data_IF_044703393809
#
_entry.id   IF_044703393809
#
_cell.length_a   1.000
_cell.length_b   1.000
_cell.length_c   1.000
_cell.angle_alpha   90.00
_cell.angle_beta   90.00
_cell.angle_gamma   90.00
#
_symmetry.space_group_name_H-M   'P 1'
#
loop_
_entity.id
_entity.type
_entity.pdbx_description
1 polymer ?
#
# COMPACT_ATOMS: atom_id res chain seq x y z
N UNK A 1 15.18 -17.84 13.65
CA UNK A 1 14.73 -18.19 12.56
C UNK A 1 14.11 -17.56 11.32
N UNK A 2 15.21 -17.27 10.83
CA UNK A 2 15.06 -16.42 9.81
C UNK A 2 14.29 -17.16 8.22
N UNK A 3 13.29 -17.70 8.02
CA UNK A 3 12.31 -17.93 6.71
C UNK A 3 11.32 -16.97 6.59
N UNK A 4 11.12 -16.11 5.48
CA UNK A 4 10.35 -15.24 4.80
C UNK A 4 10.46 -15.36 3.89
N UNK A 5 10.80 -15.69 2.19
CA UNK A 5 11.45 -15.40 1.63
C UNK A 5 10.62 -14.80 0.42
N UNK A 6 10.08 -13.69 0.98
CA UNK A 6 8.99 -13.08 -0.54
C UNK A 6 9.57 -13.43 -2.04
N UNK A 7 8.89 -13.23 -2.89
CA UNK A 7 8.99 -12.68 -4.32
C UNK A 7 9.49 -11.25 -4.58
N UNK A 8 10.51 -10.87 -4.80
CA UNK A 8 10.69 -9.58 -5.50
C UNK A 8 9.90 -9.34 -7.06
N UNK A 9 8.61 -8.87 -6.33
CA UNK A 9 7.85 -8.58 -7.65
C UNK A 9 7.86 -6.85 -8.29
N UNK A 10 8.53 -6.20 -7.67
CA UNK A 10 8.23 -4.75 -7.57
C UNK A 10 9.89 -4.40 -7.82
N UNK A 11 11.10 -4.67 -8.56
CA UNK A 11 12.16 -4.05 -8.53
C UNK A 11 11.97 -2.58 -8.91
N UNK A 12 13.16 -2.34 -8.03
CA UNK A 12 13.87 -1.00 -8.55
C UNK A 12 14.40 -0.67 -9.18
N UNK A 13 14.15 0.55 -10.04
CA UNK A 13 14.75 0.88 -11.09
C UNK A 13 16.60 0.99 -10.85
N UNK A 14 17.99 0.43 -11.66
CA UNK A 14 19.58 0.81 -11.47
C UNK A 14 19.76 2.74 -10.79
N UNK A 15 20.65 2.45 -9.91
CA UNK A 15 20.36 4.35 -9.44
C UNK A 15 19.98 4.87 -8.47
N UNK A 16 19.29 3.79 -7.92
CA UNK A 16 18.53 4.55 -6.32
C UNK A 16 19.59 4.74 -5.35
N UNK A 17 19.01 5.65 -4.73
CA UNK A 17 19.93 6.15 -3.34
C UNK A 17 19.05 6.41 -2.12
N UNK A 18 20.34 6.28 -1.61
CA UNK A 18 19.69 6.39 0.34
C UNK A 18 20.25 7.63 0.30
N UNK A 19 19.33 8.30 0.44
CA UNK A 19 19.90 10.28 1.00
C UNK A 19 19.43 10.46 2.56
N UNK A 20 19.42 11.42 3.15
CA UNK A 20 18.96 11.92 4.39
C UNK A 20 18.03 12.58 4.05
N UNK A 21 16.60 12.50 4.70
CA UNK A 21 15.47 13.33 4.80
C UNK A 21 15.43 14.31 5.96
N UNK A 22 15.41 15.63 5.08
CA UNK A 22 14.97 16.86 5.76
C UNK A 22 13.45 17.25 5.78
N UNK A 23 12.60 17.89 5.23
CA UNK A 23 11.20 17.95 5.35
C UNK A 23 10.65 17.34 4.21
N UNK A 24 9.84 17.79 4.37
CA UNK A 24 8.49 17.58 3.21
C UNK A 24 7.87 18.61 2.83
N UNK A 25 8.13 19.44 1.26
CA UNK A 25 7.17 20.85 1.18
C UNK A 25 5.88 20.46 0.11
N UNK A 26 5.19 21.17 0.54
CA UNK A 26 3.56 20.92 0.12
C UNK A 26 3.34 20.09 -0.50
N UNK A 27 3.04 18.92 0.24
CA UNK A 27 2.41 17.20 0.38
C UNK A 27 3.48 16.62 -0.72
N UNK A 28 4.01 17.45 -2.15
CA UNK A 28 4.40 16.51 -3.03
C UNK A 28 6.03 15.87 -3.13
N UNK A 29 6.77 16.93 -2.70
CA UNK A 29 8.25 16.89 -2.50
C UNK A 29 8.73 16.66 -1.28
N UNK A 30 9.84 15.47 -1.47
CA UNK A 30 10.19 15.34 -0.47
C UNK A 30 12.04 16.20 -0.76
N UNK A 31 12.37 16.67 0.72
CA UNK A 31 13.72 17.13 0.15
C UNK A 31 14.81 16.66 0.94
N UNK A 32 15.48 16.04 0.47
CA UNK A 32 16.74 15.05 1.21
C UNK A 32 18.56 15.67 0.70
N UNK A 33 19.05 14.85 1.71
CA UNK A 33 20.35 15.49 1.36
C UNK A 33 21.60 14.02 1.04
N UNK A 34 22.60 14.00 -0.08
CA UNK A 34 23.01 13.10 -0.59
C UNK A 34 24.16 12.68 0.79
N UNK A 35 24.47 11.80 1.66
CA UNK A 35 25.43 11.97 2.68
C UNK A 35 26.44 12.04 2.48
N UNK A 36 27.13 11.84 1.01
CA UNK A 36 28.30 11.56 0.64
C UNK A 36 28.85 13.08 -0.08
N UNK A 37 28.02 13.82 -0.81
CA UNK A 37 28.45 14.90 -1.09
C UNK A 37 27.41 16.44 -0.88
N UNK A 38 26.78 15.83 0.46
CA UNK A 38 25.92 16.85 0.86
C UNK A 38 25.19 17.82 -0.06
N UNK A 39 24.88 17.06 -1.55
CA UNK A 39 24.25 17.74 -2.05
C UNK A 39 22.66 17.67 -1.84
N UNK A 40 21.57 18.86 -2.29
CA UNK A 40 20.17 18.47 -1.80
C UNK A 40 19.72 17.51 -2.99
N UNK A 41 19.06 16.70 -2.55
CA UNK A 41 18.33 15.60 -3.78
C UNK A 41 16.92 15.85 -3.25
N UNK A 42 16.20 16.62 -4.51
CA UNK A 42 14.23 16.47 -4.45
C UNK A 42 13.89 15.28 -5.35
N UNK A 43 12.99 14.86 -4.41
CA UNK A 43 12.29 13.40 -4.62
C UNK A 43 10.70 14.01 -4.98
N UNK A 44 9.97 13.49 -5.67
CA UNK A 44 8.08 13.42 -5.62
C UNK A 44 8.07 12.31 -4.75
N UNK A 45 6.81 12.62 -4.20
CA UNK A 45 5.90 11.40 -3.22
C UNK A 45 4.69 12.15 -4.19
N UNK A 46 3.72 11.09 -4.06
CA UNK A 46 2.72 10.60 -4.25
C UNK A 46 1.50 10.43 -3.01
N UNK A 47 2.28 10.67 -2.03
CA UNK A 47 2.15 10.00 -0.72
C UNK A 47 1.53 11.75 0.19
N UNK A 48 -0.13 11.64 -0.08
CA UNK A 48 -0.88 12.94 0.33
C UNK A 48 -0.88 12.71 1.97
N UNK A 49 -0.90 11.43 2.59
CA UNK A 49 -0.82 11.19 3.71
C UNK A 49 -0.46 11.75 4.90
N UNK A 50 -0.81 11.61 5.87
CA UNK A 50 0.20 12.23 7.62
C UNK A 50 1.63 11.79 7.34
N UNK A 51 1.67 10.53 6.76
CA UNK A 51 3.04 9.69 7.00
C UNK A 51 3.83 9.65 8.62
N UNK A 52 2.53 9.41 9.33
CA UNK A 52 2.97 9.67 10.68
C UNK A 52 3.60 8.60 11.78
N UNK A 53 4.97 9.40 12.31
CA UNK A 53 6.41 8.88 12.64
C UNK A 53 7.55 8.75 11.74
N UNK A 54 7.40 8.91 10.27
CA UNK A 54 8.52 9.27 9.19
C UNK A 54 9.11 9.85 8.91
N UNK A 55 8.15 10.96 9.20
CA UNK A 55 8.37 12.64 8.46
C UNK A 55 9.62 13.31 9.70
N UNK A 56 10.78 12.66 10.00
CA UNK A 56 11.60 12.93 10.99
C UNK A 56 13.20 13.59 9.98
N UNK A 57 13.40 14.89 10.30
CA UNK A 57 14.96 15.23 9.72
C UNK A 57 16.40 14.03 10.11
N UNK A 58 16.75 13.53 9.32
CA UNK A 58 17.94 12.77 9.25
C UNK A 58 17.31 11.35 9.11
N UNK A 59 16.10 10.93 8.77
CA UNK A 59 15.94 9.70 8.70
C UNK A 59 16.30 9.34 7.22
N UNK A 60 16.36 8.28 6.87
CA UNK A 60 17.07 7.97 5.80
C UNK A 60 15.73 7.65 4.36
N UNK A 61 15.98 8.11 3.50
CA UNK A 61 14.84 7.93 2.81
C UNK A 61 15.77 7.30 1.51
N UNK A 62 14.96 6.20 0.88
CA UNK A 62 15.46 5.25 -0.43
C UNK A 62 14.00 6.46 -1.41
N UNK A 63 15.19 6.89 -2.58
CA UNK A 63 15.16 7.23 -3.81
C UNK A 63 14.97 6.43 -5.02
N UNK A 64 14.02 6.30 -6.02
CA UNK A 64 14.39 6.35 -7.24
C UNK A 64 14.39 6.68 -8.16
N UNK A 65 15.41 6.74 -9.14
CA UNK A 65 15.55 7.97 -10.17
C UNK A 65 13.82 8.08 -10.90
N UNK A 66 13.60 9.34 -11.06
CA UNK A 66 12.42 9.84 -11.49
C UNK A 66 12.61 8.65 -13.17
N UNK A 67 11.32 8.60 -13.45
CA UNK A 67 10.74 7.52 -14.67
C UNK A 67 11.35 9.03 -15.63
N UNK A 68 11.88 9.57 -16.63
CA UNK A 68 11.91 10.59 -17.91
C UNK A 68 10.85 10.34 -18.67
N UNK A 69 10.60 11.27 -19.27
CA UNK A 69 9.71 11.27 -20.64
C UNK A 69 10.44 10.80 -21.84
N UNK A 70 9.54 9.97 -22.61
CA UNK A 70 10.13 10.09 -24.01
C UNK A 70 9.97 11.01 -24.89
N UNK A 71 8.93 11.64 -24.70
CA UNK A 71 8.83 13.40 -25.27
C UNK A 71 8.22 13.99 -24.26
N UNK A 72 8.22 15.61 -24.71
CA UNK A 72 8.01 16.34 -23.90
C UNK A 72 9.04 16.94 -22.84
N UNK A 73 9.12 18.01 -21.86
CA UNK A 73 9.75 18.50 -20.81
C UNK A 73 10.25 17.69 -19.80
N UNK A 74 11.71 17.08 -19.59
CA UNK A 74 11.70 16.58 -18.26
C UNK A 74 11.22 16.74 -17.34
N UNK A 75 11.32 15.99 -16.30
CA UNK A 75 10.51 16.15 -15.23
C UNK A 75 11.80 16.91 -14.04
N UNK A 76 10.87 18.21 -13.76
CA UNK A 76 11.82 19.30 -12.46
C UNK A 76 12.32 18.38 -11.51
N UNK A 77 11.58 17.22 -10.64
CA UNK A 77 11.97 16.50 -9.59
C UNK A 77 12.38 15.21 -10.14
N UNK A 78 14.37 15.08 -10.35
CA UNK A 78 14.82 14.21 -10.83
C UNK A 78 14.70 12.55 -9.69
N UNK A 79 13.89 12.83 -8.50
CA UNK A 79 14.11 11.70 -7.89
C UNK A 79 11.92 11.05 -7.36
N UNK A 80 11.77 9.52 -7.06
CA UNK A 80 10.75 9.43 -6.48
C UNK A 80 11.10 9.36 -4.91
N UNK A 81 10.41 9.18 -3.91
CA UNK A 81 10.56 9.12 -2.84
C UNK A 81 9.85 7.44 -2.67
N UNK A 82 10.44 6.54 -2.31
CA UNK A 82 10.13 5.40 -1.94
C UNK A 82 9.85 4.72 -0.78
N UNK A 83 10.64 4.57 -0.57
CA UNK A 83 10.50 4.24 1.55
C UNK A 83 11.29 5.07 2.15
N UNK A 84 10.86 5.45 3.46
CA UNK A 84 11.79 5.69 4.36
C UNK A 84 12.21 4.60 5.77
N UNK A 85 12.96 5.07 6.16
CA UNK A 85 13.03 3.96 6.85
C UNK A 85 12.77 4.42 8.69
N UNK A 86 12.15 3.21 9.29
CA UNK A 86 11.66 3.34 10.83
C UNK A 86 12.53 3.58 11.53
N UNK A 87 12.49 5.06 12.42
CA UNK A 87 13.43 5.26 13.73
C UNK A 87 13.75 3.55 14.61
N UNK A 88 14.64 4.51 14.82
CA UNK A 88 15.13 3.54 16.22
C UNK A 88 16.17 1.91 16.10
N UNK A 89 16.24 2.32 14.81
CA UNK A 89 17.53 0.80 14.32
C UNK A 89 18.56 1.11 15.12
N UNK A 90 19.09 0.07 15.38
CA UNK A 90 20.46 -0.87 16.18
C UNK A 90 21.28 -0.16 14.75
N UNK A 91 22.73 0.31 15.58
CA UNK A 91 23.67 1.08 14.56
C UNK A 91 24.80 -0.43 14.12
N UNK A 92 24.48 -0.66 12.91
CA UNK A 92 24.94 -1.76 12.22
C UNK A 92 24.02 -2.75 11.57
N UNK A 93 22.95 -2.63 12.13
CA UNK A 93 21.77 -3.35 11.18
C UNK A 93 21.00 -2.47 9.70
N UNK A 94 20.56 -3.65 8.63
CA UNK A 94 20.00 -2.34 7.91
C UNK A 94 18.96 -2.32 8.34
N UNK A 95 18.45 -0.84 7.60
CA UNK A 95 17.24 0.06 8.21
C UNK A 95 16.21 -0.81 7.71
N UNK A 96 14.82 -0.73 8.67
CA UNK A 96 13.60 -1.61 8.04
C UNK A 96 12.73 0.06 7.73
N UNK A 97 13.05 -0.51 6.53
CA UNK A 97 11.72 0.30 5.20
C UNK A 97 10.72 0.56 5.39
N UNK A 98 10.12 1.37 5.38
CA UNK A 98 8.77 1.46 5.06
C UNK A 98 8.41 2.02 3.51
N UNK A 99 7.59 1.59 2.91
CA UNK A 99 7.01 2.03 1.60
C UNK A 99 6.38 3.02 1.24
N UNK A 100 6.55 4.07 0.94
CA UNK A 100 5.96 5.36 1.16
C UNK A 100 4.87 5.64 -0.27
N UNK A 101 5.58 4.69 -0.82
CA UNK A 101 5.13 5.20 -2.66
C UNK A 101 3.92 4.86 -2.77
N UNK A 102 2.75 5.07 -2.54
CA UNK A 102 1.07 5.06 -2.49
C UNK A 102 1.09 4.15 -3.89
N UNK A 103 1.63 4.16 -5.02
CA UNK A 103 1.27 2.97 -6.19
C UNK A 103 1.62 1.89 -6.25
N UNK A 104 2.59 2.06 -5.64
CA UNK A 104 3.30 0.18 -5.18
C UNK A 104 2.00 -0.76 -4.93
N UNK A 105 1.31 -0.61 -4.25
CA UNK A 105 -0.05 -1.72 -4.46
C UNK A 105 -0.36 -2.16 -5.16
N UNK A 106 -0.96 -1.26 -6.25
CA UNK A 106 -1.52 -1.20 -7.52
C UNK A 106 -0.70 -2.10 -8.54
N UNK A 107 0.33 -1.21 -8.49
CA UNK A 107 1.44 -2.13 -9.13
C UNK A 107 1.81 -3.77 -8.97
N UNK A 108 1.85 -4.13 -7.10
CA UNK A 108 2.15 -4.93 -6.75
C UNK A 108 0.65 -6.02 -7.11
N UNK A 109 -0.17 -5.73 -6.71
CA UNK A 109 -1.45 -6.50 -7.30
C UNK A 109 -0.81 -7.40 -8.62
N UNK A 110 -1.05 -6.23 -9.43
CA UNK A 110 -0.86 -6.54 -10.89
C UNK A 110 0.66 -7.60 -11.08
N UNK A 111 1.69 -7.44 -10.64
CA UNK A 111 2.78 -8.51 -10.55
C UNK A 111 2.48 -9.74 -9.75
N UNK A 112 1.79 -9.63 -8.85
CA UNK A 112 1.43 -10.57 -8.35
C UNK A 112 0.26 -11.37 -8.90
N UNK A 113 -0.41 -10.98 -9.40
CA UNK A 113 -1.82 -11.26 -10.65
C UNK A 113 -0.60 -12.16 -11.54
N UNK A 114 -0.16 -11.16 -12.66
CA UNK A 114 0.77 -12.28 -13.45
C UNK A 114 1.58 -14.08 -12.78
N UNK A 115 1.80 -13.10 -11.57
CA UNK A 115 2.91 -14.01 -10.86
C UNK A 115 2.34 -15.70 -10.68
N UNK A 116 0.62 -15.43 -10.62
CA UNK A 116 -0.21 -16.22 -9.93
C UNK A 116 0.09 -16.42 -8.78
N UNK A 117 0.68 -15.55 -7.71
CA UNK A 117 0.53 -15.60 -6.31
C UNK A 117 -0.80 -15.54 -5.68
N UNK A 118 -1.61 -15.01 -6.22
CA UNK A 118 -3.14 -14.57 -5.61
C UNK A 118 -4.29 -15.77 -5.92
N UNK A 119 -4.04 -16.38 -4.83
CA UNK A 119 -4.89 -17.93 -4.21
C UNK A 119 -6.43 -17.62 -4.77
N UNK A 120 -7.02 -16.28 -4.57
CA UNK A 120 -8.75 -16.15 -4.92
C UNK A 120 -8.71 -15.58 -6.58
N UNK A 121 -7.74 -15.20 -7.15
CA UNK A 121 -7.49 -15.01 -8.45
C UNK A 121 -6.90 -16.00 -9.96
N UNK A 122 -6.54 -17.01 -9.08
CA UNK A 122 -5.83 -17.79 -10.36
C UNK A 122 -7.01 -18.30 -11.19
N UNK A 123 -8.49 -18.30 -11.21
CA UNK A 123 -9.12 -18.67 -11.96
C UNK A 123 -9.59 -17.44 -13.21
N UNK A 124 -8.92 -16.31 -12.95
CA UNK A 124 -8.87 -14.98 -13.80
C UNK A 124 -7.77 -14.92 -14.89
N UNK A 125 -8.09 -14.49 -16.12
CA UNK A 125 -7.56 -14.79 -17.23
C UNK A 125 -7.19 -13.00 -17.74
N UNK A 126 -8.09 -12.22 -17.52
CA UNK A 126 -7.73 -11.02 -18.03
C UNK A 126 -7.51 -10.03 -16.28
N UNK A 127 -7.18 -9.08 -16.76
CA UNK A 127 -6.42 -7.73 -15.68
C UNK A 127 -6.69 -6.31 -16.43
N UNK A 128 -7.39 -6.04 -15.84
CA UNK A 128 -7.66 -4.18 -16.94
C UNK A 128 -7.17 -3.39 -15.09
N UNK A 129 -6.10 -2.23 -15.41
CA UNK A 129 -6.15 -1.37 -14.13
C UNK A 129 -7.42 -0.40 -14.49
N UNK A 130 -7.28 0.48 -12.83
CA UNK A 130 -8.09 1.91 -13.49
C UNK A 130 -9.68 1.52 -13.82
N UNK A 131 -10.42 0.50 -13.54
CA UNK A 131 -11.76 0.01 -13.58
C UNK A 131 -12.65 1.17 -13.23
N UNK A 132 -13.36 1.48 -14.19
CA UNK A 132 -14.46 2.46 -13.71
C UNK A 132 -15.70 1.57 -13.37
N UNK A 133 -16.52 2.12 -12.42
CA UNK A 133 -17.53 1.39 -11.91
C UNK A 133 -18.79 2.34 -11.20
N UNK A 134 -19.94 3.14 -11.69
CA UNK A 134 -20.58 3.95 -11.62
C UNK A 134 -19.86 5.28 -11.69
N UNK A 135 -19.91 5.92 -10.85
CA UNK A 135 -18.97 7.24 -10.51
C UNK A 135 -17.91 7.07 -9.85
N UNK A 136 -16.95 6.22 -9.71
CA UNK A 136 -15.75 5.91 -8.99
C UNK A 136 -14.96 5.61 -10.01
N UNK A 137 -13.48 5.11 -9.52
CA UNK A 137 -12.60 4.15 -10.12
C UNK A 137 -12.05 3.49 -8.97
N UNK A 138 -11.84 2.18 -9.16
CA UNK A 138 -11.37 1.38 -8.79
C UNK A 138 -10.11 0.60 -9.06
N UNK A 139 -8.81 0.10 -8.20
CA UNK A 139 -7.51 -0.09 -8.95
C UNK A 139 -7.49 -1.15 -9.83
N UNK A 140 -8.43 -2.08 -9.64
CA UNK A 140 -8.62 -3.16 -10.77
C UNK A 140 -9.62 -3.78 -11.00
N UNK A 141 -9.76 -4.21 -12.32
CA UNK A 141 -10.92 -5.26 -12.72
C UNK A 141 -10.31 -6.86 -13.15
N UNK A 142 -10.42 -7.68 -12.55
CA UNK A 142 -10.41 -9.18 -13.06
C UNK A 142 -11.29 -9.72 -13.72
N UNK A 143 -11.09 -10.33 -14.71
CA UNK A 143 -12.09 -11.07 -15.71
C UNK A 143 -11.76 -12.28 -16.32
N UNK A 144 -12.76 -13.50 -16.04
CA UNK A 144 -12.79 -14.79 -16.99
C UNK A 144 -13.75 -15.31 -17.66
N UNK A 145 -13.37 -16.67 -18.07
CA UNK A 145 -14.46 -17.17 -18.63
C UNK A 145 -15.53 -17.60 -17.57
N UNK A 146 -16.50 -17.47 -17.81
CA UNK A 146 -17.94 -18.45 -16.82
C UNK A 146 -17.53 -17.57 -15.34
N UNK A 147 -16.65 -16.60 -15.45
CA UNK A 147 -16.38 -16.05 -13.78
C UNK A 147 -17.29 -14.83 -13.30
N UNK A 148 -17.66 -14.18 -12.44
CA UNK A 148 -17.76 -13.06 -12.20
C UNK A 148 -17.11 -12.17 -11.95
N UNK A 149 -17.01 -10.54 -13.01
CA UNK A 149 -15.83 -9.90 -12.40
C UNK A 149 -16.01 -9.36 -10.92
N UNK A 150 -14.13 -9.39 -10.94
CA UNK A 150 -14.12 -9.55 -9.12
C UNK A 150 -13.05 -7.88 -9.05
N UNK A 151 -14.08 -6.93 -8.80
CA UNK A 151 -13.44 -5.52 -8.77
C UNK A 151 -11.79 -5.42 -7.28
N UNK A 152 -11.15 -4.67 -7.37
CA UNK A 152 -10.01 -4.54 -6.43
C UNK A 152 -9.86 -3.00 -6.22
N UNK A 153 -9.69 -2.97 -4.97
CA UNK A 153 -9.44 -1.58 -4.73
C UNK A 153 -7.93 -1.75 -3.46
N UNK A 154 -6.79 -1.11 -3.52
CA UNK A 154 -6.20 -1.38 -3.24
C UNK A 154 -5.45 -0.39 -2.27
N UNK A 155 -4.40 -0.56 -1.14
CA UNK A 155 -4.29 0.54 0.04
C UNK A 155 -3.18 0.73 0.52
N UNK A 156 -2.27 1.38 0.64
CA UNK A 156 -1.03 1.64 0.88
C UNK A 156 -0.92 1.74 2.83
N UNK A 157 -0.65 0.89 3.54
CA UNK A 157 -0.59 0.72 4.56
C UNK A 157 0.70 0.92 5.62
N UNK A 158 1.14 1.82 6.43
CA UNK A 158 1.88 2.51 6.81
C UNK A 158 1.88 2.85 8.08
N UNK A 159 0.87 2.58 8.96
CA UNK A 159 0.30 2.81 10.19
C UNK A 159 0.57 1.58 10.97
N UNK A 160 1.48 1.51 11.71
CA UNK A 160 1.39 0.15 12.96
C UNK A 160 1.09 0.74 14.42
N UNK A 161 0.12 -0.08 15.20
CA UNK A 161 0.38 0.75 16.40
C UNK A 161 -0.08 -1.12 17.16
N UNK A 162 0.44 -1.33 18.23
CA UNK A 162 0.80 -2.33 19.33
C UNK A 162 0.58 -3.84 18.17
N UNK A 163 1.33 -3.96 17.00
CA UNK A 163 1.95 -4.64 16.10
C UNK A 163 0.44 -4.93 14.90
N UNK A 164 -0.96 -4.02 14.95
CA UNK A 164 -1.75 -4.41 14.15
C UNK A 164 -1.57 -2.98 13.25
N UNK A 165 -1.11 -3.65 11.94
CA UNK A 165 -1.15 -2.89 10.95
C UNK A 165 -2.32 -2.02 10.33
N UNK A 166 -2.22 -0.98 10.56
CA UNK A 166 -3.52 0.10 10.74
C UNK A 166 -4.05 0.67 9.30
N UNK A 167 -5.11 0.75 8.78
CA UNK A 167 -5.78 1.74 7.93
C UNK A 167 -7.10 2.33 7.80
N UNK A 168 -7.39 4.04 8.16
CA UNK A 168 -6.20 4.75 7.19
C UNK A 168 -4.96 5.68 8.69
N UNK A 169 -4.21 6.25 7.91
CA UNK A 169 -3.78 7.15 8.77
C UNK A 169 -4.18 8.56 9.03
N UNK A 170 -4.95 9.15 8.36
CA UNK A 170 -6.11 9.86 8.35
C UNK A 170 -7.39 9.85 8.14
N UNK A 171 -8.80 10.46 8.69
CA UNK A 171 -9.85 10.26 8.07
C UNK A 171 -9.97 10.39 6.56
N UNK A 172 -10.48 9.52 6.02
CA UNK A 172 -10.74 9.55 4.56
C UNK A 172 -12.38 9.11 3.82
N UNK A 173 -12.71 10.44 3.58
CA UNK A 173 -14.14 10.48 2.55
C UNK A 173 -13.72 9.35 1.66
N UNK A 174 -12.55 9.61 0.78
CA UNK A 174 -13.16 8.88 -0.72
C UNK A 174 -12.55 7.46 -0.33
N UNK A 175 -11.75 6.96 0.69
CA UNK A 175 -11.92 5.59 1.67
C UNK A 175 -13.05 5.07 1.90
N UNK A 176 -14.19 5.58 2.18
CA UNK A 176 -15.75 5.31 2.71
C UNK A 176 -16.35 5.27 1.69
N UNK A 177 -16.27 6.26 0.64
CA UNK A 177 -17.29 6.06 -0.87
C UNK A 177 -16.87 5.09 -1.44
N UNK A 178 -15.20 4.42 -1.00
CA UNK A 178 -14.88 3.23 -2.33
C UNK A 178 -15.35 1.94 -1.25
N UNK A 179 -15.79 2.03 0.08
CA UNK A 179 -16.54 0.78 0.81
C UNK A 179 -17.41 0.54 0.63
N UNK A 180 -18.60 1.60 0.48
CA UNK A 180 -19.72 1.14 -0.25
C UNK A 180 -19.94 1.26 -1.79
N UNK A 181 -19.11 1.48 -2.48
CA UNK A 181 -19.06 1.33 -3.83
C UNK A 181 -19.23 -0.60 -3.83
N UNK A 182 -18.10 -0.81 -3.01
CA UNK A 182 -17.47 -2.44 -3.07
C UNK A 182 -18.59 -3.02 -2.50
N UNK A 183 -19.88 -2.91 -1.50
CA UNK A 183 -21.22 -3.31 -1.43
C UNK A 183 -21.97 -3.37 -2.38
N UNK A 184 -22.15 -2.24 -3.06
CA UNK A 184 -22.88 -2.25 -3.83
C UNK A 184 -22.78 -3.07 -5.11
N UNK A 185 -21.42 -3.44 -5.76
CA UNK A 185 -21.11 -4.51 -6.25
C UNK A 185 -21.13 -5.79 -5.93
N UNK A 186 -20.84 -5.92 -4.81
CA UNK A 186 -21.55 -7.29 -4.23
C UNK A 186 -22.75 -7.97 -4.89
N UNK A 187 -23.93 -6.55 -4.14
CA UNK A 187 -25.54 -6.78 -4.66
C UNK A 187 -25.71 -7.10 -5.84
N UNK A 188 -24.84 -6.50 -6.62
CA UNK A 188 -24.72 -6.57 -8.22
C UNK A 188 -24.42 -7.96 -8.66
N UNK A 189 -23.83 -8.74 -7.48
CA UNK A 189 -23.22 -10.06 -8.41
C UNK A 189 -21.88 -10.22 -8.81
N UNK A 190 -21.17 -9.03 -8.39
CA UNK A 190 -20.01 -9.01 -8.90
C UNK A 190 -18.99 -9.59 -7.28
N UNK A 191 -17.84 -10.17 -7.28
CA UNK A 191 -16.89 -10.28 -6.89
C UNK A 191 -15.81 -9.31 -6.27
N UNK A 192 -15.82 -8.56 -5.26
CA UNK A 192 -15.12 -7.64 -4.35
C UNK A 192 -13.98 -7.84 -3.66
N UNK A 193 -12.68 -7.06 -3.68
CA UNK A 193 -11.94 -7.12 -2.92
C UNK A 193 -11.18 -5.92 -2.11
N UNK A 194 -10.80 -5.96 -0.91
CA UNK A 194 -9.67 -5.10 -0.72
C UNK A 194 -8.54 -5.81 -0.69
N UNK A 195 -7.56 -5.30 -0.98
CA UNK A 195 -6.00 -5.29 -1.22
C UNK A 195 -5.19 -4.29 -0.64
N UNK A 196 -4.91 -4.69 1.30
CA UNK A 196 -4.64 -3.77 1.86
C UNK A 196 -2.83 -4.35 1.88
N UNK A 197 -1.95 -3.54 1.47
CA UNK A 197 -0.28 -3.80 1.22
C UNK A 197 -0.05 -2.88 2.26
N UNK A 198 1.06 -3.97 3.46
CA UNK A 198 1.31 -3.96 4.90
C UNK A 198 3.33 -3.29 4.24
N UNK A 199 3.34 -2.09 4.01
CA UNK A 199 5.15 -2.08 3.45
C UNK A 199 5.86 -1.60 5.02
N UNK A 200 5.24 -2.56 6.33
CA UNK A 200 5.91 -2.32 7.52
C UNK A 200 6.39 -4.08 7.81
N UNK A 201 7.54 -4.06 8.43
CA UNK A 201 7.89 -5.34 8.72
C UNK A 201 7.38 -5.61 10.33
N UNK A 202 6.98 -5.23 10.71
CA UNK A 202 6.43 -5.05 12.64
C UNK A 202 4.85 -5.62 12.58
N UNK A 203 4.38 -5.34 11.53
CA UNK A 203 2.90 -5.44 11.69
C UNK A 203 2.03 -6.55 11.26
N UNK A 204 1.78 -7.53 12.16
CA UNK A 204 1.47 -8.89 12.61
C UNK A 204 0.01 -9.51 12.30
N UNK A 205 -0.87 -8.96 12.24
CA UNK A 205 -2.28 -8.70 11.53
C UNK A 205 -2.97 -7.06 11.04
N UNK A 206 -3.87 -7.42 10.12
CA UNK A 206 -4.31 -5.93 9.82
C UNK A 206 -5.62 -5.50 11.19
N UNK A 207 -5.75 -4.03 10.60
CA UNK A 207 -7.05 -3.68 11.96
C UNK A 207 -7.64 -2.42 10.92
N UNK A 208 -8.74 -1.98 11.07
CA UNK A 208 -8.90 -0.95 10.61
C UNK A 208 -8.73 0.31 11.58
N UNK A 209 -8.19 1.41 11.46
CA UNK A 209 -7.58 2.67 12.76
C UNK A 209 -8.67 3.22 13.31
N UNK A 210 -9.70 2.81 13.97
CA UNK A 210 -11.11 3.01 14.64
C UNK A 210 -11.06 4.32 15.13
N UNK A 211 -9.39 4.56 15.91
CA UNK A 211 -9.31 6.06 16.85
C UNK A 211 -9.05 7.24 15.59
N UNK A 212 -8.82 6.67 14.30
CA UNK A 212 -8.43 7.38 13.56
C UNK A 212 -9.91 8.01 12.47
N UNK A 213 -10.58 7.08 12.41
CA UNK A 213 -11.68 7.07 11.33
C UNK A 213 -12.89 6.02 11.72
N UNK A 214 -13.67 6.32 12.89
CA UNK A 214 -14.63 5.49 13.20
C UNK A 214 -15.46 5.14 12.07
N UNK A 215 -15.93 6.16 11.78
CA UNK A 215 -16.86 5.40 10.03
C UNK A 215 -16.39 4.56 9.04
N UNK A 216 -15.03 4.99 8.80
CA UNK A 216 -14.32 3.59 7.94
C UNK A 216 -14.12 2.54 8.68
N UNK A 217 -13.96 2.39 9.77
CA UNK A 217 -14.27 1.00 10.11
C UNK A 217 -15.13 0.49 10.44
N UNK A 218 -16.58 1.38 10.59
CA UNK A 218 -17.71 0.66 10.72
C UNK A 218 -18.21 -0.21 8.73
N UNK A 219 -17.51 0.73 8.26
CA UNK A 219 -17.86 0.81 7.04
C UNK A 219 -17.31 -1.16 6.44
N UNK A 220 -15.87 -1.14 6.83
CA UNK A 220 -15.16 -2.18 6.72
C UNK A 220 -15.95 -3.17 7.38
N UNK A 221 -16.16 -3.01 8.60
CA UNK A 221 -17.35 -4.21 9.05
C UNK A 221 -18.56 -4.66 8.21
N UNK A 222 -18.80 -3.82 7.73
CA UNK A 222 -20.15 -3.68 6.66
C UNK A 222 -20.01 -4.17 5.25
N UNK A 223 -18.84 -3.96 5.08
CA UNK A 223 -18.16 -4.71 3.60
C UNK A 223 -17.94 -5.94 3.76
N UNK A 224 -17.24 -6.27 4.86
CA UNK A 224 -16.72 -7.58 4.85
C UNK A 224 -18.37 -8.05 4.96
N UNK A 225 -18.70 -7.98 6.00
CA UNK A 225 -20.42 -8.76 6.26
C UNK A 225 -21.25 -8.96 5.33
N UNK A 226 -21.07 -8.12 3.93
CA UNK A 226 -21.93 -8.02 2.94
C UNK A 226 -20.67 -9.04 2.01
N UNK A 227 -19.91 -9.57 1.97
CA UNK A 227 -19.07 -10.35 1.12
C UNK A 227 -17.94 -9.92 0.13
N UNK A 228 -17.39 -8.49 0.97
CA UNK A 228 -16.08 -8.15 -0.20
C UNK A 228 -15.17 -8.94 0.82
N UNK A 229 -14.26 -9.36 0.06
CA UNK A 229 -12.85 -9.83 0.31
C UNK A 229 -12.33 -9.12 1.06
N UNK A 230 -11.40 -9.65 2.40
CA UNK A 230 -10.20 -9.29 2.60
C UNK A 230 -8.58 -9.28 2.34
N UNK A 231 -7.83 -8.93 1.49
CA UNK A 231 -6.63 -9.21 0.96
C UNK A 231 -5.72 -8.75 1.80
N UNK A 232 -5.10 -8.64 2.92
CA UNK A 232 -4.37 -7.89 3.91
C UNK A 232 -3.15 -8.81 3.54
N UNK A 233 -1.97 -8.08 3.04
CA UNK A 233 -0.66 -8.83 2.77
C UNK A 233 0.33 -7.82 3.63
N UNK A 234 1.31 -8.32 4.09
CA UNK A 234 3.12 -8.00 4.17
C UNK A 234 3.95 -7.62 3.07
N UNK A 235 4.60 -6.63 2.67
CA UNK A 235 5.69 -6.52 2.30
C UNK A 235 6.78 -6.28 2.71
N UNK A 236 7.86 -6.59 2.11
CA UNK A 236 9.02 -6.57 2.64
C UNK A 236 9.60 -5.53 1.48
N UNK A 237 10.28 -4.11 2.38
CA UNK A 237 11.21 -3.58 1.05
C UNK A 237 12.14 -3.41 1.50
N UNK A 238 13.03 -3.42 0.79
CA UNK A 238 14.58 -3.06 0.36
C UNK A 238 14.97 -2.18 -0.31
N UNK A 239 15.87 -1.94 -0.60
CA UNK A 239 16.92 -1.08 -1.69
C UNK A 239 16.76 -1.76 -2.96
N UNK A 240 16.58 -2.93 -3.06
CA UNK A 240 16.09 -3.80 -4.47
C UNK A 240 14.78 -3.49 -4.82
N UNK A 241 13.39 -3.62 -4.02
CA UNK A 241 12.47 -3.12 -4.41
C UNK A 241 11.48 -3.60 -3.90
N UNK A 242 10.32 -3.93 -3.53
CA UNK A 242 9.33 -4.56 -2.97
C UNK A 242 9.03 -6.17 -3.16
N UNK A 243 8.91 -6.83 -1.90
CA UNK A 243 8.69 -8.33 -1.92
C UNK A 243 7.38 -8.62 -1.51
N UNK A 244 6.52 -9.17 -1.89
CA UNK A 244 5.47 -10.11 -1.77
C UNK A 244 5.65 -10.90 -0.85
N UNK A 245 4.99 -11.09 0.46
CA UNK A 245 5.77 -11.79 1.56
C UNK A 245 4.26 -12.65 1.80
N UNK A 246 3.84 -12.01 3.26
CA UNK A 246 3.06 -13.42 3.49
C UNK A 246 1.65 -12.83 3.84
N UNK A 247 0.77 -13.09 4.23
CA UNK A 247 -0.71 -12.63 4.35
C UNK A 247 -0.83 -12.65 6.12
N UNK A 248 -1.62 -11.20 6.10
CA UNK A 248 -2.00 -10.85 7.76
C UNK A 248 -3.38 -11.03 8.09
N UNK A 249 -3.67 -12.01 8.99
CA UNK A 249 -4.90 -11.84 9.22
C UNK A 249 -5.45 -11.00 9.61
N UNK A 250 -6.96 -10.73 9.83
CA UNK A 250 -7.67 -9.77 10.55
C UNK A 250 -7.41 -9.85 12.09
N UNK A 251 -7.17 -8.53 12.65
CA UNK A 251 -7.06 -8.62 14.09
C UNK A 251 -7.99 -9.63 15.02
N UNK A 252 -8.05 -10.33 15.82
CA UNK A 252 -8.68 -10.91 16.34
C UNK A 252 -10.29 -10.19 16.72
N UNK A 253 -9.95 -9.01 17.22
CA UNK A 253 -11.20 -8.33 17.62
C UNK A 253 -12.33 -7.64 16.58
N UNK A 254 -11.56 -7.36 15.69
CA UNK A 254 -12.54 -7.29 14.29
C UNK A 254 -12.70 -8.65 13.70
N UNK A 255 -12.16 -9.41 13.59
CA UNK A 255 -12.99 -10.83 13.39
C UNK A 255 -13.67 -11.10 13.97
N UNK A 256 -14.08 -11.36 15.45
CA UNK A 256 -15.24 -11.16 16.02
C UNK A 256 -16.28 -10.40 16.01
N UNK A 257 -16.08 -9.28 15.35
CA UNK A 257 -16.74 -8.14 15.15
C UNK A 257 -17.82 -8.18 13.81
N UNK A 258 -17.18 -9.07 12.92
CA UNK A 258 -17.68 -9.26 11.17
C UNK A 258 -18.67 -10.10 11.81
N UNK A 259 -17.80 -11.41 12.41
CA UNK A 259 -19.10 -12.82 12.80
C UNK A 259 -20.07 -12.64 13.74
N UNK A 260 -20.35 -11.44 14.55
CA UNK A 260 -21.52 -11.15 15.26
C UNK A 260 -22.53 -10.33 13.98
N UNK A 261 -23.33 -11.50 14.19
CA UNK A 261 -24.54 -11.19 13.00
C UNK A 261 -25.29 -10.03 13.88
N UNK A 262 -25.56 -9.15 13.27
CA UNK A 262 -26.60 -7.94 13.65
C UNK A 262 -27.82 -8.58 14.42
N UNK A 263 -27.94 -8.56 15.67
CA UNK A 263 -28.65 -9.22 16.09
C UNK A 263 -30.42 -8.29 16.01
#
# INVERSE_FOLDING_TARGET
MCSASGALLLPYPPGCRVAAFVRREKRFTAVTVDPHTGAELRAHTNNTGSMLGLLRPGTQALLSPAPQRATGPQRALQWTLEALALPGGHRGEPPAWVGVNTLSPNRLLAAAWRARLLPEALAYTGFAPEAKTGASRLDALLTGPGLPPLYVECKNVTLVEDGQAQFPDAASERGRKHLDELVRLRSEGCRAALFFLTQRPDGDCFAPAEAIDPQYAAGLVRALRAGVELWAWRARVTQAGVHLAERLPLAPCWAARVREEGG
#
